data_IF_123817415559
#
_entry.id   IF_123817415559
#
_cell.length_a   1.000
_cell.length_b   1.000
_cell.length_c   1.000
_cell.angle_alpha   90.00
_cell.angle_beta   90.00
_cell.angle_gamma   90.00
#
_symmetry.space_group_name_H-M   'P 1'
#
loop_
_entity.id
_entity.type
_entity.pdbx_description
1 polymer ?
#
# COMPACT_ATOMS: atom_id res chain seq x y z
N UNK A 1 34.74 -4.80 42.56
CA UNK A 1 35.36 -5.35 40.90
C UNK A 1 33.11 -5.41 40.81
N UNK A 2 32.77 -4.44 40.06
CA UNK A 2 30.91 -4.30 39.96
C UNK A 2 31.23 -5.17 38.66
N UNK A 3 30.16 -5.86 38.73
CA UNK A 3 29.74 -7.40 37.82
C UNK A 3 28.62 -6.85 36.55
N UNK A 4 29.32 -6.18 35.77
CA UNK A 4 28.50 -5.72 34.73
C UNK A 4 27.64 -6.72 34.22
N UNK A 5 26.69 -6.13 34.24
CA UNK A 5 25.18 -7.17 33.70
C UNK A 5 25.38 -6.91 32.08
N UNK A 6 26.04 -7.75 31.10
CA UNK A 6 25.73 -7.73 29.93
C UNK A 6 24.29 -8.04 29.57
N UNK A 7 23.58 -6.73 28.99
CA UNK A 7 22.49 -6.68 28.50
C UNK A 7 21.90 -8.00 27.53
N UNK A 8 21.05 -8.35 27.41
CA UNK A 8 20.66 -9.82 26.57
C UNK A 8 20.56 -9.66 25.50
N UNK A 9 21.52 -10.43 24.43
CA UNK A 9 21.54 -9.87 23.25
C UNK A 9 20.27 -10.12 22.34
N UNK A 10 19.64 -9.42 21.78
CA UNK A 10 18.20 -9.61 20.82
C UNK A 10 18.22 -10.99 20.12
N UNK A 11 17.28 -11.24 19.94
CA UNK A 11 17.06 -12.40 19.12
C UNK A 11 17.63 -11.81 17.40
N UNK A 12 18.56 -13.03 16.73
CA UNK A 12 18.62 -12.46 15.39
C UNK A 12 17.71 -12.80 14.57
N UNK A 13 17.41 -11.48 13.91
CA UNK A 13 16.32 -11.64 12.95
C UNK A 13 16.76 -12.48 11.71
N UNK A 14 15.78 -13.67 11.65
CA UNK A 14 15.33 -14.74 10.61
C UNK A 14 14.95 -14.33 9.77
N UNK A 15 15.09 -14.23 8.31
CA UNK A 15 14.32 -13.29 7.66
C UNK A 15 13.01 -14.49 7.18
N UNK A 16 11.80 -14.42 6.62
CA UNK A 16 10.82 -15.51 6.17
C UNK A 16 11.39 -16.30 4.87
N UNK A 17 10.99 -17.37 5.07
CA UNK A 17 11.14 -18.20 3.61
C UNK A 17 10.80 -17.52 2.29
N UNK A 18 10.99 -18.06 1.33
CA UNK A 18 10.11 -17.24 0.12
C UNK A 18 9.33 -17.91 -0.13
N UNK A 19 8.65 -19.16 0.88
CA UNK A 19 7.06 -19.78 0.49
C UNK A 19 6.39 -18.71 1.20
N UNK A 20 6.96 -18.19 2.49
CA UNK A 20 5.96 -17.75 3.38
C UNK A 20 5.68 -16.18 2.73
N UNK A 21 6.33 -15.55 2.12
CA UNK A 21 5.92 -14.42 1.26
C UNK A 21 5.44 -13.71 0.58
N UNK A 22 4.46 -12.90 0.79
CA UNK A 22 3.24 -12.35 0.10
C UNK A 22 3.52 -11.91 -1.01
N UNK A 23 2.97 -13.32 -2.05
CA UNK A 23 3.36 -12.52 -3.49
C UNK A 23 4.71 -12.88 -3.76
N UNK A 24 5.81 -13.22 -2.85
CA UNK A 24 7.02 -12.80 -2.95
C UNK A 24 8.31 -11.90 -3.04
N UNK A 25 7.26 -10.78 -2.32
CA UNK A 25 7.74 -9.04 -2.19
C UNK A 25 8.19 -9.32 -0.42
N UNK A 26 9.13 -8.97 -0.48
CA UNK A 26 9.53 -8.24 1.32
C UNK A 26 9.18 -6.91 1.51
N UNK A 27 8.70 -5.90 0.79
CA UNK A 27 8.80 -4.52 0.59
C UNK A 27 7.24 -3.91 0.22
N UNK A 28 6.95 -3.60 1.06
CA UNK A 28 5.20 -2.95 0.40
C UNK A 28 5.12 -1.73 1.20
N UNK A 29 4.13 -1.14 0.31
CA UNK A 29 4.03 0.43 0.52
C UNK A 29 2.41 0.35 1.25
N UNK A 30 1.78 1.00 1.60
CA UNK A 30 -0.14 1.27 1.84
C UNK A 30 0.07 2.74 0.70
N UNK A 31 -0.88 2.50 -0.35
CA UNK A 31 -0.78 3.70 -1.22
C UNK A 31 -1.98 4.46 -1.05
N UNK A 32 -2.19 5.48 -1.62
CA UNK A 32 -3.38 6.30 -1.37
C UNK A 32 -3.30 7.42 -2.77
N UNK A 33 -2.07 7.98 -2.88
CA UNK A 33 -1.60 8.90 -3.69
C UNK A 33 -2.68 10.54 -3.95
N UNK A 34 -3.71 10.70 -2.64
CA UNK A 34 -3.97 12.24 -2.49
C UNK A 34 -2.99 13.00 -2.14
N UNK A 35 -2.76 14.30 -3.11
CA UNK A 35 -1.75 15.46 -2.62
C UNK A 35 -2.70 16.29 -1.98
N UNK A 36 -2.18 17.05 -1.15
CA UNK A 36 -2.95 18.80 -1.08
C UNK A 36 -4.10 18.89 -1.62
N UNK A 37 -5.14 18.95 -0.81
CA UNK A 37 -6.46 19.46 -0.77
C UNK A 37 -7.25 18.09 -1.84
N UNK A 38 -6.52 16.93 -2.28
CA UNK A 38 -7.20 15.92 -2.58
C UNK A 38 -7.94 15.08 -1.66
N UNK A 39 -8.52 14.24 -1.67
CA UNK A 39 -9.60 12.94 -0.58
C UNK A 39 -10.60 12.40 -1.00
N UNK A 40 -10.16 11.73 -0.60
CA UNK A 40 -11.43 10.04 -1.10
C UNK A 40 -12.45 10.95 -0.92
N UNK A 41 -13.87 10.04 -1.07
CA UNK A 41 -15.26 9.95 -0.73
C UNK A 41 -15.64 9.89 -0.01
N UNK A 42 -16.23 10.50 1.73
CA UNK A 42 -16.72 10.70 2.68
C UNK A 42 -17.96 11.14 2.77
N UNK A 43 -18.49 10.67 1.89
CA UNK A 43 -20.34 11.59 1.72
C UNK A 43 -20.52 12.70 0.98
N UNK A 44 -19.33 13.63 0.77
CA UNK A 44 -19.68 14.86 0.15
C UNK A 44 -19.02 15.10 -1.29
N UNK A 45 -18.61 13.94 -1.87
CA UNK A 45 -17.86 13.74 -3.29
C UNK A 45 -16.66 13.43 -2.42
N UNK A 46 -15.64 12.94 -3.92
CA UNK A 46 -14.25 12.89 -3.85
C UNK A 46 -13.31 14.28 -4.35
N UNK A 47 -12.16 14.31 -4.24
CA UNK A 47 -11.11 15.35 -4.85
C UNK A 47 -9.99 14.24 -4.84
N UNK A 48 -10.32 13.12 -6.18
CA UNK A 48 -9.12 11.96 -7.05
C UNK A 48 -7.52 12.71 -7.33
N UNK A 49 -6.57 12.12 -7.09
CA UNK A 49 -5.73 12.88 -7.78
C UNK A 49 -5.86 11.94 -9.69
N UNK A 50 -4.84 13.06 -10.15
CA UNK A 50 -5.49 12.60 -11.61
C UNK A 50 -4.55 11.54 -12.04
N UNK A 51 -4.75 11.49 -13.64
CA UNK A 51 -4.14 9.78 -13.48
C UNK A 51 -2.30 10.57 -13.99
N UNK A 52 -1.92 11.57 -14.50
CA UNK A 52 -0.42 11.77 -14.71
C UNK A 52 0.10 11.73 -13.13
N UNK A 53 -0.73 12.56 -11.69
CA UNK A 53 -0.03 12.10 -10.74
C UNK A 53 -0.20 10.77 -10.38
N UNK A 54 -1.24 10.07 -10.21
CA UNK A 54 -1.14 8.36 -10.08
C UNK A 54 -0.04 7.84 -10.67
N UNK A 55 0.19 8.43 -12.20
CA UNK A 55 1.77 7.28 -12.75
C UNK A 55 2.98 7.80 -12.13
N UNK A 56 3.17 8.75 -11.79
CA UNK A 56 4.17 9.80 -11.39
C UNK A 56 4.76 9.26 -10.43
N UNK A 57 3.58 8.49 -9.10
CA UNK A 57 3.95 7.77 -8.22
C UNK A 57 4.15 6.61 -8.36
N UNK A 58 3.41 5.66 -9.23
CA UNK A 58 3.44 4.41 -9.31
C UNK A 58 5.30 4.51 -10.18
N UNK A 59 5.46 5.49 -10.83
CA UNK A 59 7.02 5.19 -11.65
C UNK A 59 8.02 5.28 -10.28
N UNK A 60 7.42 6.89 -9.17
CA UNK A 60 8.76 7.05 -8.06
C UNK A 60 8.66 5.79 -7.20
N UNK A 61 8.17 4.59 -7.11
CA UNK A 61 7.36 3.34 -6.34
C UNK A 61 8.21 2.33 -7.25
N UNK A 62 8.29 1.95 -8.13
CA UNK A 62 8.76 1.19 -9.12
C UNK A 62 10.10 1.32 -9.29
N UNK A 63 10.45 3.14 -9.35
CA UNK A 63 11.78 3.32 -9.30
C UNK A 63 13.05 3.25 -7.84
N UNK A 64 12.11 2.84 -6.72
CA UNK A 64 12.60 2.27 -5.44
C UNK A 64 12.49 1.25 -5.37
N UNK A 65 12.71 -0.01 -5.99
CA UNK A 65 11.83 -1.19 -5.55
C UNK A 65 10.59 -1.58 -4.94
N UNK A 66 9.93 -1.07 -4.61
CA UNK A 66 8.58 -0.97 -4.21
C UNK A 66 7.58 -2.28 -5.60
N UNK A 67 7.67 -3.13 -5.36
CA UNK A 67 6.69 -3.89 -5.98
C UNK A 67 5.34 -4.30 -5.66
N UNK A 68 4.98 -4.11 -4.29
CA UNK A 68 3.59 -4.44 -3.90
C UNK A 68 3.27 -3.20 -3.04
N UNK A 69 1.85 -2.67 -3.60
CA UNK A 69 0.79 -1.80 -2.84
C UNK A 69 -0.36 -2.51 -2.67
N UNK A 70 -0.72 -1.78 -1.13
CA UNK A 70 -2.26 -1.89 -0.22
C UNK A 70 -3.03 -0.95 -0.79
N UNK A 71 -4.23 -1.21 -1.59
CA UNK A 71 -5.09 -0.18 -1.38
C UNK A 71 -6.05 -0.42 -0.37
N UNK A 72 -6.66 0.81 -0.22
CA UNK A 72 -7.43 0.96 0.70
C UNK A 72 -9.13 0.64 0.73
N UNK A 73 -9.75 1.15 -0.56
CA UNK A 73 -10.63 0.43 -1.16
C UNK A 73 -10.72 -0.04 -2.57
N UNK A 74 -11.97 -0.30 -2.89
CA UNK A 74 -12.42 -0.72 -4.61
C UNK A 74 -12.90 0.75 -5.15
N UNK A 75 -13.15 1.84 -4.91
CA UNK A 75 -13.59 2.72 -5.41
C UNK A 75 -12.79 3.47 -7.12
N UNK A 76 -12.86 4.73 -7.59
CA UNK A 76 -12.28 4.80 -8.68
C UNK A 76 -11.50 4.90 -8.86
N UNK A 77 -10.69 5.67 -7.64
CA UNK A 77 -9.11 6.26 -7.30
C UNK A 77 -8.20 4.62 -7.44
N UNK A 78 -9.22 3.55 -6.86
CA UNK A 78 -8.54 2.61 -6.80
C UNK A 78 -8.56 1.59 -8.36
N UNK A 79 -9.40 1.81 -9.10
CA UNK A 79 -10.03 1.12 -10.00
C UNK A 79 -8.46 1.89 -10.93
N UNK A 80 -8.88 3.64 -11.45
CA UNK A 80 -7.99 4.28 -11.80
C UNK A 80 -6.12 3.54 -11.91
N UNK A 81 -6.15 3.58 -10.95
CA UNK A 81 -5.14 2.95 -9.88
C UNK A 81 -4.26 1.58 -10.89
N UNK A 82 -5.40 0.91 -10.74
CA UNK A 82 -5.58 -0.96 -11.55
C UNK A 82 -5.07 -0.42 -12.77
N UNK A 83 -5.77 0.11 -13.54
CA UNK A 83 -5.89 0.47 -14.75
C UNK A 83 -4.34 1.05 -15.35
N UNK A 84 -4.14 2.05 -14.95
CA UNK A 84 -2.47 2.76 -15.00
C UNK A 84 -1.72 1.75 -14.60
N UNK A 85 -1.49 0.41 -13.80
CA UNK A 85 -0.73 -0.67 -13.35
C UNK A 85 -0.92 -0.85 -14.71
N UNK A 86 -2.18 -1.58 -15.48
CA UNK A 86 -2.04 -2.74 -16.66
C UNK A 86 -1.39 -2.23 -17.72
N UNK A 87 -1.68 -0.75 -17.96
CA UNK A 87 -1.82 -0.09 -19.30
C UNK A 87 -0.32 0.07 -19.63
N UNK A 88 0.55 0.77 -18.17
CA UNK A 88 1.80 0.58 -18.06
C UNK A 88 2.95 -0.19 -18.34
N UNK A 89 2.36 -1.02 -17.90
CA UNK A 89 3.02 -2.91 -17.83
C UNK A 89 3.73 -2.91 -16.64
N UNK A 90 3.49 -1.82 -15.55
CA UNK A 90 3.71 -1.68 -14.21
C UNK A 90 4.26 -2.71 -13.40
N UNK A 91 5.38 -3.49 -12.77
CA UNK A 91 5.94 -4.68 -12.29
C UNK A 91 5.23 -4.58 -10.69
N UNK A 92 3.79 -4.23 -10.53
CA UNK A 92 3.16 -3.36 -9.52
C UNK A 92 2.61 -5.08 -8.81
N UNK A 93 2.67 -5.53 -7.97
CA UNK A 93 0.93 -6.38 -7.15
C UNK A 93 0.46 -5.78 -6.36
N UNK A 94 -0.92 -5.55 -6.14
CA UNK A 94 -1.64 -5.01 -5.42
C UNK A 94 -2.61 -5.82 -4.21
N UNK A 95 -2.48 -5.69 -3.31
CA UNK A 95 -3.16 -6.02 -1.85
C UNK A 95 -4.92 -5.18 -1.98
N UNK A 96 -5.71 -5.53 -3.36
CA UNK A 96 -7.19 -4.89 -2.82
C UNK A 96 -7.41 -4.95 -1.86
N UNK A 97 -7.98 -3.75 -1.47
CA UNK A 97 -8.80 -3.09 0.02
C UNK A 97 -10.30 -3.52 -0.40
N UNK A 98 -10.74 -3.80 0.66
CA UNK A 98 -12.49 -3.57 0.79
C UNK A 98 -12.85 -2.49 1.66
N UNK A 99 -13.50 -1.57 1.54
CA UNK A 99 -14.11 -0.73 2.29
C UNK A 99 -15.17 -1.26 2.41
N UNK A 100 -15.77 -1.80 3.82
CA UNK A 100 -17.12 -1.64 3.94
C UNK A 100 -17.76 -1.11 4.76
N UNK A 101 -18.80 -0.14 4.15
CA UNK A 101 -19.75 0.78 5.17
C UNK A 101 -20.58 -0.30 6.19
N UNK A 102 -20.70 0.54 7.26
CA UNK A 102 -21.29 -0.13 8.34
C UNK A 102 -23.02 -0.53 7.39
N UNK A 103 -23.53 -1.36 8.09
CA UNK A 103 -24.81 -1.62 7.28
C UNK A 103 -25.93 -0.62 7.89
N UNK A 104 -26.89 -0.82 6.85
CA UNK A 104 -28.07 0.86 6.86
C UNK A 104 -29.10 0.25 8.14
N UNK A 105 -29.15 -0.75 8.60
CA UNK A 105 -30.07 -1.41 9.79
C UNK A 105 -29.11 -2.33 11.19
N UNK A 106 -29.01 -1.49 12.20
CA UNK A 106 -28.61 -2.67 13.11
C UNK A 106 -29.71 -3.07 14.19
N UNK A 107 -31.02 -2.83 13.97
CA UNK A 107 -32.17 -3.21 14.42
C UNK A 107 -32.49 -4.30 15.01
#
# INVERSE_FOLDING_TARGET
MSNETSAPMLPEFEPQSPADLVAGEIMAVAYSGFREGQHPDRGDGAVNPSADEILEDLQILVANDFRMIRLYDSGENSALTLELIREHGLPIKVLLGMWLSAEVSNH
#
